data_IF_006359274541
#
_entry.id   IF_006359274541
#
_cell.length_a   1.000
_cell.length_b   1.000
_cell.length_c   1.000
_cell.angle_alpha   90.00
_cell.angle_beta   90.00
_cell.angle_gamma   90.00
#
_symmetry.space_group_name_H-M   'P 1'
#
loop_
_entity.id
_entity.type
_entity.pdbx_description
1 polymer ?
#
# COMPACT_ATOMS: atom_id res chain seq x y z
N UNK A 1 10.58 -11.50 -27.92
CA UNK A 1 10.66 -10.64 -26.89
C UNK A 1 9.34 -10.05 -26.09
N UNK A 2 8.60 -11.09 -25.12
CA UNK A 2 7.85 -10.10 -24.61
C UNK A 2 8.41 -9.15 -23.77
N UNK A 3 8.18 -7.48 -24.77
CA UNK A 3 8.24 -6.35 -24.39
C UNK A 3 7.56 -6.08 -23.13
N UNK A 4 7.33 -5.97 -21.39
CA UNK A 4 6.51 -5.20 -20.78
C UNK A 4 7.01 -3.85 -21.11
N UNK A 5 5.93 -3.17 -21.82
CA UNK A 5 5.94 -1.57 -21.87
C UNK A 5 5.78 -1.29 -20.47
N UNK A 6 4.91 -1.38 -19.71
CA UNK A 6 5.18 -1.34 -18.08
C UNK A 6 3.76 -0.43 -17.57
N UNK A 7 2.58 -0.54 -18.51
CA UNK A 7 1.37 -0.43 -19.27
C UNK A 7 0.49 -1.51 -18.10
N UNK A 8 0.08 -1.76 -17.32
CA UNK A 8 -0.40 -2.22 -16.67
C UNK A 8 -1.84 -2.67 -17.02
N UNK A 9 -3.17 -3.71 -17.30
CA UNK A 9 -4.05 -3.02 -17.52
C UNK A 9 -5.22 -3.10 -16.44
N UNK A 10 -4.58 -3.84 -15.21
CA UNK A 10 -5.18 -3.73 -13.81
C UNK A 10 -4.18 -3.38 -12.98
N UNK A 11 -4.33 -2.92 -11.53
CA UNK A 11 -3.65 -2.54 -10.91
C UNK A 11 -4.38 -2.75 -9.30
N UNK A 12 -3.71 -3.34 -8.12
CA UNK A 12 -3.67 -3.39 -7.43
C UNK A 12 -2.67 -2.53 -5.94
N UNK A 13 -2.92 -1.53 -5.26
CA UNK A 13 -2.18 -0.51 -4.31
C UNK A 13 -1.77 -1.80 -3.28
N UNK A 14 -0.73 -2.55 -2.96
CA UNK A 14 -0.38 -3.00 -1.98
C UNK A 14 0.23 -2.27 -0.66
N UNK A 15 1.21 -0.85 -1.39
CA UNK A 15 1.82 0.31 -0.32
C UNK A 15 2.98 -0.11 0.24
N UNK A 16 3.39 -1.26 -0.37
CA UNK A 16 5.00 -1.47 0.04
C UNK A 16 5.77 -2.30 -0.78
N UNK A 17 7.05 -1.98 -0.97
CA UNK A 17 7.98 -3.19 -1.66
C UNK A 17 8.28 -3.95 -0.96
N UNK A 18 7.90 -4.79 0.26
CA UNK A 18 7.75 -5.75 0.86
C UNK A 18 6.57 -5.98 1.43
N UNK A 19 6.25 -7.77 1.42
CA UNK A 19 4.77 -8.24 1.31
C UNK A 19 4.75 -8.28 3.11
N UNK A 20 6.25 -8.04 3.86
CA UNK A 20 6.19 -8.24 5.58
C UNK A 20 5.44 -7.22 5.67
N UNK A 21 4.53 -7.37 6.42
CA UNK A 21 3.54 -6.37 6.80
C UNK A 21 2.10 -5.86 6.05
N UNK A 22 1.97 -6.76 5.13
CA UNK A 22 1.08 -5.84 3.99
C UNK A 22 0.45 -7.59 3.50
N UNK A 23 0.23 -8.21 4.61
CA UNK A 23 -0.23 -9.65 3.83
C UNK A 23 -1.92 -9.82 3.14
N UNK A 24 -2.36 -9.06 4.13
CA UNK A 24 -3.66 -8.95 3.55
C UNK A 24 -4.16 -8.14 2.25
N UNK A 25 -3.11 -7.28 2.05
CA UNK A 25 -3.43 -6.47 0.74
C UNK A 25 -2.78 -7.38 -0.29
N UNK A 26 -1.31 -7.85 -0.09
CA UNK A 26 -0.74 -8.88 -0.92
C UNK A 26 -1.41 -10.02 -1.20
N UNK A 27 -2.76 -10.39 -0.18
CA UNK A 27 -3.60 -11.65 -1.00
C UNK A 27 -4.84 -10.79 -1.29
N UNK A 28 -5.10 -10.13 -0.87
CA UNK A 28 -6.70 -9.23 -1.77
C UNK A 28 -5.90 -8.99 -3.21
N UNK A 29 -4.86 -8.40 -3.13
CA UNK A 29 -4.21 -8.24 -5.10
C UNK A 29 -4.03 -8.91 -5.48
N UNK A 30 -3.40 -10.50 -5.23
CA UNK A 30 -3.50 -11.21 -5.99
C UNK A 30 -4.89 -12.22 -6.15
N UNK A 31 -5.79 -12.61 -5.18
CA UNK A 31 -6.59 -12.62 -5.91
C UNK A 31 -7.61 -11.98 -7.11
N UNK A 32 -7.56 -10.57 -6.86
CA UNK A 32 -8.36 -9.57 -7.43
C UNK A 32 -7.36 -9.51 -9.08
N UNK A 33 -6.40 -9.67 -8.87
CA UNK A 33 -5.73 -9.54 -10.64
C UNK A 33 -6.09 -11.05 -10.80
N UNK A 34 -6.35 -12.19 -10.26
CA UNK A 34 -6.31 -13.50 -10.98
C UNK A 34 -7.91 -14.04 -11.39
N UNK A 35 -8.70 -12.82 -10.83
CA UNK A 35 -10.48 -12.37 -10.73
C UNK A 35 -10.34 -12.04 -12.23
N UNK A 36 -9.91 -10.59 -12.26
CA UNK A 36 -9.56 -9.47 -13.44
C UNK A 36 -8.95 -10.46 -14.68
N UNK A 37 -7.93 -10.96 -14.74
CA UNK A 37 -7.70 -12.18 -15.84
C UNK A 37 -8.46 -12.85 -16.53
N UNK A 38 -8.80 -13.79 -15.25
CA UNK A 38 -10.54 -14.68 -15.94
C UNK A 38 -11.34 -14.08 -16.37
N UNK A 39 -12.28 -12.86 -15.71
CA UNK A 39 -13.01 -12.10 -16.15
C UNK A 39 -13.15 -11.43 -17.70
N UNK A 40 -11.69 -11.15 -18.28
CA UNK A 40 -11.09 -10.89 -19.32
C UNK A 40 -10.95 -12.19 -20.15
N UNK A 41 -11.23 -13.48 -20.09
CA UNK A 41 -11.28 -14.34 -20.54
C UNK A 41 -9.92 -14.68 -21.32
N UNK A 42 -8.88 -14.49 -20.10
CA UNK A 42 -7.10 -14.93 -20.39
C UNK A 42 -7.39 -16.64 -20.66
N UNK A 43 -6.55 -16.89 -21.65
CA UNK A 43 -6.33 -18.20 -21.80
C UNK A 43 -5.32 -19.37 -20.96
N UNK A 44 -4.07 -18.11 -20.36
CA UNK A 44 -3.16 -18.67 -19.46
C UNK A 44 -2.87 -17.17 -18.42
N UNK A 45 -2.98 -17.43 -17.21
CA UNK A 45 -2.65 -17.33 -16.15
C UNK A 45 -1.23 -17.16 -15.41
N UNK A 46 -0.33 -16.46 -15.15
CA UNK A 46 0.70 -16.72 -14.45
C UNK A 46 0.98 -15.92 -13.53
N UNK A 47 1.05 -16.55 -12.21
CA UNK A 47 1.45 -15.47 -11.02
C UNK A 47 2.92 -15.67 -11.17
N UNK A 48 3.23 -14.39 -10.60
CA UNK A 48 4.73 -14.41 -10.60
C UNK A 48 4.97 -14.15 -8.80
N UNK A 49 5.49 -14.76 -8.11
CA UNK A 49 5.63 -14.19 -6.86
C UNK A 49 6.90 -13.81 -6.02
N UNK A 50 6.64 -12.95 -4.90
CA UNK A 50 7.63 -12.67 -4.25
C UNK A 50 9.04 -13.87 -4.17
N UNK A 51 10.70 -13.38 -3.70
CA UNK A 51 11.20 -14.60 -3.08
C UNK A 51 11.05 -14.43 -1.73
N UNK A 52 10.29 -14.21 -1.08
CA UNK A 52 9.85 -14.25 0.36
C UNK A 52 9.29 -15.58 1.00
N UNK A 53 10.04 -16.71 1.22
CA UNK A 53 9.46 -18.43 1.29
C UNK A 53 10.13 -18.97 2.22
N UNK A 54 11.02 -18.33 3.44
CA UNK A 54 11.97 -19.10 4.54
C UNK A 54 11.20 -18.86 5.93
N UNK A 55 10.85 -17.36 6.00
CA UNK A 55 10.61 -17.23 7.41
C UNK A 55 9.00 -17.78 7.79
N UNK A 56 8.64 -18.44 9.07
CA UNK A 56 7.13 -18.71 9.35
C UNK A 56 5.90 -17.97 8.94
N UNK A 57 5.41 -16.84 8.65
CA UNK A 57 4.86 -15.77 8.12
C UNK A 57 5.06 -15.95 6.31
N UNK A 58 6.20 -16.49 5.86
CA UNK A 58 6.28 -16.01 4.22
C UNK A 58 5.54 -17.57 4.10
N UNK A 59 5.80 -18.64 4.44
CA UNK A 59 5.41 -19.98 4.59
C UNK A 59 3.89 -19.80 4.52
N UNK A 60 3.21 -19.53 5.72
CA UNK A 60 1.88 -19.22 5.37
C UNK A 60 0.98 -18.71 4.62
N UNK A 61 1.97 -17.19 3.87
CA UNK A 61 1.54 -16.35 2.92
C UNK A 61 1.40 -17.12 1.27
N UNK A 62 2.51 -18.19 1.45
CA UNK A 62 2.38 -18.89 0.06
C UNK A 62 1.25 -19.90 -0.35
N UNK A 63 0.86 -20.51 0.96
CA UNK A 63 0.28 -21.39 1.70
C UNK A 63 -1.54 -20.77 1.34
N UNK A 64 -1.87 -19.64 1.54
CA UNK A 64 -3.14 -18.78 1.49
C UNK A 64 -2.88 -18.72 -0.04
N UNK A 65 -2.37 -17.68 -0.84
CA UNK A 65 -2.07 -17.63 -2.16
C UNK A 65 -2.01 -18.87 -2.73
N UNK A 66 -2.09 -19.98 -2.57
CA UNK A 66 -1.99 -21.22 -3.33
C UNK A 66 -3.39 -21.35 -2.71
N UNK A 67 -3.86 -21.37 -2.10
CA UNK A 67 -5.75 -21.70 -1.27
C UNK A 67 -6.27 -20.54 -2.13
N UNK A 68 -6.13 -19.67 -2.02
CA UNK A 68 -6.59 -18.31 -2.40
C UNK A 68 -6.89 -18.17 -3.94
N UNK A 69 -6.16 -18.71 -5.12
CA UNK A 69 -6.23 -18.72 -6.46
C UNK A 69 -6.52 -20.04 -6.77
N UNK A 70 -5.90 -21.14 -5.91
CA UNK A 70 -6.61 -22.60 -6.71
C UNK A 70 -5.84 -23.10 -7.86
N UNK A 71 -4.51 -22.41 -7.79
CA UNK A 71 -3.76 -22.68 -9.50
C UNK A 71 -4.23 -24.39 -9.94
N UNK A 72 -3.56 -24.47 -10.82
CA UNK A 72 -3.54 -25.98 -11.31
C UNK A 72 -2.04 -26.18 -11.14
N UNK A 73 -1.26 -25.73 -11.53
CA UNK A 73 0.06 -25.92 -11.43
C UNK A 73 1.32 -25.13 -10.35
N UNK A 74 2.14 -25.02 -9.77
CA UNK A 74 2.64 -24.96 -8.51
C UNK A 74 3.97 -24.88 -9.46
N UNK A 75 4.94 -23.94 -9.60
CA UNK A 75 6.53 -24.12 -10.01
C UNK A 75 7.24 -23.50 -8.85
N UNK A 76 7.91 -24.08 -8.36
CA UNK A 76 9.29 -23.87 -7.14
C UNK A 76 10.52 -24.25 -8.12
N UNK A 77 11.31 -23.23 -8.11
CA UNK A 77 12.45 -22.88 -8.95
C UNK A 77 13.45 -23.02 -7.47
N UNK A 78 14.28 -23.96 -7.53
CA UNK A 78 15.02 -24.17 -6.33
C UNK A 78 15.40 -25.72 -5.90
N UNK A 79 15.93 -25.76 -4.65
CA UNK A 79 16.11 -27.18 -4.26
C UNK A 79 14.38 -27.60 -3.68
N UNK A 80 14.40 -29.29 -3.89
CA UNK A 80 12.99 -29.66 -3.33
C UNK A 80 12.25 -29.16 -1.70
N UNK A 81 13.50 -29.64 -0.85
CA UNK A 81 13.57 -29.51 0.44
C UNK A 81 13.41 -27.74 0.62
N UNK A 82 13.36 -26.67 -0.20
CA UNK A 82 13.29 -25.07 0.71
C UNK A 82 12.06 -25.04 0.60
N UNK A 83 10.80 -26.29 -0.19
CA UNK A 83 9.77 -25.64 -0.49
C UNK A 83 8.81 -26.66 0.22
N UNK A 84 9.16 -27.08 1.33
CA UNK A 84 8.70 -28.73 1.73
C UNK A 84 7.89 -27.85 2.94
N UNK A 85 8.19 -27.14 3.22
CA UNK A 85 7.37 -26.43 4.92
C UNK A 85 5.86 -25.68 3.73
N UNK A 86 6.16 -25.17 2.39
CA UNK A 86 4.92 -24.83 1.80
C UNK A 86 4.20 -25.82 1.03
N UNK A 87 4.55 -26.85 0.41
CA UNK A 87 4.05 -27.43 -0.22
C UNK A 87 3.61 -29.07 0.22
N UNK A 88 4.12 -29.59 1.55
CA UNK A 88 3.59 -30.82 1.80
C UNK A 88 2.54 -31.34 2.17
N UNK A 89 1.74 -29.97 2.36
CA UNK A 89 0.22 -29.86 2.72
C UNK A 89 -0.57 -30.35 0.97
N UNK A 90 -0.18 -30.08 0.30
CA UNK A 90 -0.62 -30.36 -0.95
C UNK A 90 -0.09 -31.34 -1.37
N UNK A 91 1.04 -32.27 -1.35
CA UNK A 91 1.57 -33.21 -2.45
C UNK A 91 1.25 -34.46 -2.17
N UNK A 92 -0.46 -34.98 -1.32
CA UNK A 92 -1.32 -35.59 -1.88
C UNK A 92 -2.75 -34.92 -2.65
N UNK A 93 -2.96 -33.75 -3.02
CA UNK A 93 -4.60 -32.79 -3.51
C UNK A 93 -4.41 -33.16 -4.48
N UNK A 94 -4.94 -33.91 -5.38
CA UNK A 94 -5.12 -34.17 -7.15
C UNK A 94 -5.35 -32.98 -7.98
N UNK A 95 -5.84 -31.50 -7.19
CA UNK A 95 -5.96 -30.37 -7.82
C UNK A 95 -5.09 -29.67 -8.07
N UNK A 96 -3.82 -30.03 -7.44
CA UNK A 96 -2.34 -29.29 -7.82
C UNK A 96 -1.38 -30.02 -8.39
N UNK A 97 -0.71 -29.70 -9.06
CA UNK A 97 0.73 -30.03 -10.20
C UNK A 97 1.20 -29.24 -8.98
N UNK A 98 2.52 -30.02 -8.63
CA UNK A 98 3.22 -29.74 -8.46
C UNK A 98 4.91 -30.14 -8.82
N UNK A 99 5.37 -28.87 -9.54
CA UNK A 99 6.92 -28.71 -10.19
C UNK A 99 8.08 -28.43 -9.43
N UNK A 100 8.95 -29.32 -9.72
CA UNK A 100 10.77 -28.51 -9.30
C UNK A 100 11.44 -28.33 -10.06
N UNK A 101 12.12 -27.20 -10.78
CA UNK A 101 12.86 -26.81 -11.57
C UNK A 101 14.22 -26.09 -10.32
N UNK A 102 15.49 -26.53 -11.24
CA UNK A 102 16.77 -25.99 -10.73
C UNK A 102 16.88 -24.77 -11.47
N UNK A 103 17.49 -23.68 -10.85
CA UNK A 103 17.54 -22.43 -10.86
C UNK A 103 18.74 -22.08 -12.58
N UNK A 104 18.21 -21.88 -13.68
CA UNK A 104 18.96 -21.62 -14.47
C UNK A 104 20.50 -21.48 -13.96
N UNK A 105 21.43 -21.91 -14.89
CA UNK A 105 22.33 -21.97 -14.77
C UNK A 105 23.55 -19.63 -15.06
N UNK A 106 22.62 -19.39 -15.51
CA UNK A 106 22.64 -18.12 -15.97
C UNK A 106 22.30 -17.03 -14.85
N UNK A 107 20.95 -17.71 -13.87
CA UNK A 107 20.88 -17.19 -13.13
C UNK A 107 22.01 -16.73 -12.10
N UNK A 108 21.47 -14.99 -11.58
CA UNK A 108 22.26 -14.64 -10.66
C UNK A 108 22.21 -14.32 -9.18
N UNK A 109 23.05 -14.56 -7.89
CA UNK A 109 22.43 -13.72 -6.89
C UNK A 109 22.13 -12.38 -6.98
N UNK A 110 21.00 -10.89 -6.90
CA UNK A 110 21.02 -9.95 -7.26
C UNK A 110 21.08 -9.38 -5.60
N UNK A 111 22.02 -8.49 -5.05
CA UNK A 111 22.37 -7.99 -4.01
C UNK A 111 21.54 -6.94 -3.28
N UNK A 112 21.07 -7.02 -2.43
CA UNK A 112 20.08 -5.99 -1.74
C UNK A 112 20.58 -4.68 -2.18
N UNK A 113 21.78 -4.29 -2.73
CA UNK A 113 21.54 -2.87 -3.09
C UNK A 113 21.46 -2.95 -4.60
N UNK A 114 21.83 -3.79 -5.65
CA UNK A 114 20.83 -3.81 -6.70
C UNK A 114 19.47 -3.88 -6.67
N UNK A 115 19.01 -5.02 -6.07
CA UNK A 115 17.53 -4.73 -5.99
C UNK A 115 17.12 -3.35 -5.40
N UNK A 116 17.39 -2.98 -4.55
CA UNK A 116 17.22 -1.13 -4.44
C UNK A 116 17.23 -0.30 -5.25
N UNK A 117 18.59 -0.63 -6.17
CA UNK A 117 18.83 -0.02 -7.24
C UNK A 117 17.83 -0.04 -8.53
N UNK A 118 17.67 -0.68 -8.76
CA UNK A 118 16.35 -1.45 -10.07
C UNK A 118 15.10 -1.07 -9.46
N UNK A 119 14.72 -0.99 -7.90
CA UNK A 119 13.28 -0.50 -7.63
C UNK A 119 13.72 0.94 -7.77
N UNK A 120 14.68 1.87 -7.32
CA UNK A 120 14.62 3.61 -7.31
C UNK A 120 14.41 3.54 -9.20
N UNK A 121 15.62 2.92 -10.38
CA UNK A 121 15.15 3.41 -11.92
C UNK A 121 13.91 3.05 -11.92
N UNK A 122 12.76 1.81 -11.62
CA UNK A 122 11.86 1.49 -11.72
C UNK A 122 10.84 2.63 -11.40
N UNK A 123 10.81 3.25 -10.05
CA UNK A 123 10.07 3.88 -9.89
C UNK A 123 10.29 5.75 -10.53
N UNK A 124 11.60 5.97 -10.95
CA UNK A 124 12.01 7.09 -11.64
C UNK A 124 11.49 6.99 -13.50
N UNK A 125 11.34 5.52 -13.88
CA UNK A 125 11.03 5.36 -14.72
C UNK A 125 9.27 5.88 -14.48
N UNK A 126 8.59 5.29 -13.48
CA UNK A 126 6.97 4.93 -13.55
C UNK A 126 6.55 6.68 -13.31
N UNK A 127 7.81 7.47 -12.75
CA UNK A 127 6.99 8.67 -12.48
C UNK A 127 7.52 10.15 -13.58
N UNK A 128 8.55 9.40 -14.86
CA UNK A 128 9.55 10.22 -15.25
C UNK A 128 8.45 11.42 -16.03
N UNK A 129 7.42 10.82 -16.82
CA UNK A 129 6.29 12.12 -16.98
C UNK A 129 4.96 12.42 -16.10
N UNK A 130 5.39 11.89 -14.80
CA UNK A 130 4.38 12.92 -13.98
C UNK A 130 4.52 14.18 -13.57
N UNK A 131 3.27 14.66 -13.06
CA UNK A 131 3.31 15.92 -12.80
C UNK A 131 2.84 16.07 -11.00
N UNK A 132 3.20 17.20 -10.30
CA UNK A 132 2.47 17.71 -9.23
C UNK A 132 0.97 18.15 -9.97
N UNK A 133 0.39 17.81 -8.96
CA UNK A 133 -0.99 17.72 -8.87
C UNK A 133 -1.53 18.26 -7.76
N UNK A 134 -2.75 18.84 -7.71
CA UNK A 134 -3.68 19.37 -6.16
C UNK A 134 -4.81 18.77 -6.59
N UNK A 135 -5.14 17.66 -5.46
CA UNK A 135 -5.98 16.79 -4.66
C UNK A 135 -6.70 17.56 -3.61
N UNK A 136 -7.58 18.71 -3.80
CA UNK A 136 -8.37 18.64 -2.88
C UNK A 136 -9.25 17.76 -1.75
N UNK A 137 -9.14 17.76 -0.41
CA UNK A 137 -10.03 17.16 0.46
C UNK A 137 -11.17 16.27 0.48
N UNK A 138 -11.93 17.53 0.20
CA UNK A 138 -13.64 16.99 -0.31
C UNK A 138 -13.51 16.16 -1.09
N UNK A 139 -12.64 15.86 -2.61
CA UNK A 139 -13.05 14.96 -3.61
C UNK A 139 -12.88 13.62 -3.39
N UNK A 140 -12.04 13.33 -2.19
CA UNK A 140 -11.62 12.06 -1.67
C UNK A 140 -12.02 11.44 -0.15
N UNK A 141 -11.96 9.95 -0.34
CA UNK A 141 -12.11 9.69 0.96
C UNK A 141 -10.67 8.84 1.02
N UNK A 142 -10.25 8.65 2.45
CA UNK A 142 -9.38 8.18 2.87
C UNK A 142 -9.26 6.06 3.23
N UNK A 143 -8.48 5.74 2.45
CA UNK A 143 -8.33 4.17 2.94
C UNK A 143 -6.88 3.88 3.25
N UNK A 144 -7.00 3.02 4.06
CA UNK A 144 -5.94 2.44 5.17
C UNK A 144 -4.73 3.56 5.50
N UNK A 145 -5.95 4.45 6.51
CA UNK A 145 -5.40 5.89 6.89
C UNK A 145 -6.24 5.85 8.14
N UNK A 146 -5.74 6.72 8.63
CA UNK A 146 -7.15 7.41 9.57
C UNK A 146 -7.80 8.94 9.47
N UNK A 147 -7.06 9.30 8.22
CA UNK A 147 -7.52 10.87 7.83
C UNK A 147 -8.55 10.82 6.53
N UNK A 148 -9.22 12.13 6.43
CA UNK A 148 -9.88 12.00 5.14
C UNK A 148 -10.96 11.03 5.22
N UNK A 149 -11.79 10.43 6.46
CA UNK A 149 -12.89 9.57 6.91
C UNK A 149 -13.91 10.12 7.26
N UNK A 150 -13.60 10.61 8.30
CA UNK A 150 -14.22 11.62 9.59
C UNK A 150 -14.89 13.19 9.09
N UNK A 151 -15.48 13.25 9.99
CA UNK A 151 -15.99 15.04 9.69
C UNK A 151 -14.67 16.11 9.90
N UNK A 152 -14.42 17.14 9.24
CA UNK A 152 -12.86 17.59 9.63
C UNK A 152 -14.14 18.32 11.09
N UNK A 153 -12.54 18.99 11.84
CA UNK A 153 -12.89 19.78 12.79
C UNK A 153 -13.20 21.52 12.33
N UNK A 154 -13.97 21.95 12.75
CA UNK A 154 -14.24 23.62 12.46
C UNK A 154 -12.28 24.50 13.26
N UNK A 155 -12.95 25.96 13.84
CA UNK A 155 -11.71 26.15 13.69
C UNK A 155 -11.67 26.47 14.98
N UNK A 156 -13.12 26.31 15.99
CA UNK A 156 -13.49 26.27 17.47
C UNK A 156 -12.37 24.98 18.03
N UNK A 157 -12.99 24.18 17.23
CA UNK A 157 -12.97 22.94 17.43
C UNK A 157 -11.10 22.88 17.53
N UNK A 158 -10.18 22.82 16.46
CA UNK A 158 -9.08 22.96 16.32
C UNK A 158 -8.43 23.71 17.43
N UNK A 159 -9.02 24.81 17.84
CA UNK A 159 -8.61 25.68 19.03
C UNK A 159 -8.47 25.03 20.09
N UNK A 160 -9.75 24.27 20.48
CA UNK A 160 -9.96 23.70 22.07
C UNK A 160 -8.70 22.11 21.91
N UNK A 161 -8.78 21.61 20.82
CA UNK A 161 -7.52 20.53 20.58
C UNK A 161 -6.28 21.11 20.57
N UNK A 162 -5.80 22.24 20.49
CA UNK A 162 -4.78 22.86 20.38
C UNK A 162 -4.03 23.34 21.34
N UNK A 163 -5.09 23.55 22.51
CA UNK A 163 -5.23 24.12 23.98
C UNK A 163 -4.78 22.37 24.47
N UNK A 164 -5.85 21.21 24.37
CA UNK A 164 -5.48 20.24 25.01
C UNK A 164 -4.49 19.34 24.65
N UNK A 165 -3.77 19.65 23.60
CA UNK A 165 -2.71 18.94 22.89
C UNK A 165 -1.42 20.02 23.20
N UNK A 166 -1.47 20.97 23.86
CA UNK A 166 -0.54 22.04 24.39
C UNK A 166 0.30 22.08 23.15
N UNK A 167 0.06 21.91 21.35
CA UNK A 167 1.01 22.79 20.88
C UNK A 167 -0.36 22.59 19.12
N UNK A 168 0.04 23.36 18.01
CA UNK A 168 -0.87 23.81 17.33
C UNK A 168 -1.34 21.99 16.55
N UNK A 169 -2.71 22.36 16.14
CA UNK A 169 -3.57 21.48 15.48
C UNK A 169 -3.45 21.80 14.21
N UNK A 170 -3.06 21.50 13.17
CA UNK A 170 -3.49 21.77 11.81
C UNK A 170 -4.18 20.81 11.37
N UNK A 171 -5.14 20.16 11.49
CA UNK A 171 -5.98 19.17 10.92
C UNK A 171 -6.46 18.00 12.27
N UNK A 172 -7.98 18.19 11.86
CA UNK A 172 -8.86 17.23 12.97
C UNK A 172 -10.07 16.81 12.46
N UNK A 173 -9.95 15.40 12.23
CA UNK A 173 -11.25 14.49 11.92
C UNK A 173 -11.79 13.44 13.08
N UNK A 174 -13.16 14.37 13.06
CA UNK A 174 -13.95 13.23 14.37
C UNK A 174 -14.46 12.16 13.70
N UNK A 175 -15.01 10.52 14.13
CA UNK A 175 -15.13 9.65 13.54
C UNK A 175 -16.64 9.26 14.50
N UNK A 176 -17.05 8.24 14.56
CA UNK A 176 -17.74 7.78 15.92
C UNK A 176 -16.95 7.21 17.12
N UNK A 177 -16.90 8.06 18.37
CA UNK A 177 -15.95 7.93 19.57
C UNK A 177 -14.52 8.02 19.03
N UNK A 178 -14.07 8.80 17.83
CA UNK A 178 -13.11 8.60 17.75
C UNK A 178 -12.27 9.90 17.06
N UNK A 179 -11.16 10.30 17.16
CA UNK A 179 -10.16 11.59 16.93
C UNK A 179 -9.04 11.00 15.89
N UNK A 180 -8.82 11.61 14.48
CA UNK A 180 -7.42 11.60 14.39
C UNK A 180 -6.58 13.17 13.94
N UNK A 181 -5.65 13.80 14.46
CA UNK A 181 -5.09 14.98 14.18
C UNK A 181 -3.79 15.20 13.52
N UNK A 182 -3.49 16.16 13.01
CA UNK A 182 -2.22 16.29 12.53
C UNK A 182 -1.65 17.42 13.54
N UNK A 183 -0.59 17.55 14.22
CA UNK A 183 0.12 19.11 14.76
C UNK A 183 1.38 18.57 14.68
N UNK A 184 1.45 19.82 15.14
CA UNK A 184 2.87 20.74 15.14
C UNK A 184 4.43 20.20 15.21
N UNK A 185 4.16 18.85 16.17
CA UNK A 185 5.34 17.95 17.10
C UNK A 185 4.57 16.99 17.54
N UNK A 186 5.32 16.20 17.80
CA UNK A 186 4.60 14.56 18.48
C UNK A 186 4.44 14.94 19.77
N UNK A 187 2.76 14.22 20.11
CA UNK A 187 2.63 14.54 21.25
C UNK A 187 3.27 13.38 22.16
N UNK A 188 3.21 12.79 23.27
CA UNK A 188 3.82 11.94 24.50
C UNK A 188 2.28 11.17 24.69
N UNK A 189 2.45 9.69 24.38
CA UNK A 189 1.81 8.83 24.85
C UNK A 189 0.63 8.94 26.17
N UNK A 190 0.80 10.14 27.15
CA UNK A 190 0.10 10.95 28.45
C UNK A 190 -0.68 11.48 27.41
N UNK A 191 -0.30 12.34 26.80
CA UNK A 191 -1.42 13.98 26.42
C UNK A 191 -2.14 13.14 25.29
N UNK A 192 -1.94 11.47 24.89
CA UNK A 192 -2.54 11.47 23.53
C UNK A 192 -4.11 10.83 24.50
N UNK A 193 -3.52 9.96 25.61
CA UNK A 193 -4.72 9.10 26.81
C UNK A 193 -5.11 10.13 27.53
N UNK A 194 -4.79 11.69 27.84
CA UNK A 194 -5.25 12.65 28.16
C UNK A 194 -6.80 13.34 27.19
N UNK A 195 -6.29 13.38 26.57
CA UNK A 195 -7.06 13.96 25.11
C UNK A 195 -8.45 12.89 24.78
N UNK A 196 -7.60 11.63 24.76
CA UNK A 196 -9.11 10.10 24.92
C UNK A 196 -9.74 10.35 26.22
N UNK A 197 -9.29 10.46 27.39
CA UNK A 197 -10.35 10.44 28.00
C UNK A 197 -11.15 11.42 28.14
N UNK A 198 -10.54 12.89 28.47
CA UNK A 198 -11.12 14.04 28.87
C UNK A 198 -12.38 14.00 27.49
N UNK A 199 -12.14 13.74 26.15
CA UNK A 199 -13.36 13.76 25.20
C UNK A 199 -14.20 12.65 25.10
N UNK A 200 -13.95 11.40 25.81
CA UNK A 200 -14.74 10.18 26.39
C UNK A 200 -14.55 9.53 24.87
N UNK A 201 -13.38 9.38 24.36
CA UNK A 201 -13.25 8.50 22.76
C UNK A 201 -12.37 7.47 23.25
N UNK A 202 -12.84 6.64 21.85
CA UNK A 202 -12.58 5.05 22.41
C UNK A 202 -10.55 5.32 21.72
N UNK A 203 -10.70 5.92 20.27
CA UNK A 203 -9.35 5.61 19.84
C UNK A 203 -9.02 7.38 19.68
N UNK A 204 -7.73 7.62 19.68
CA UNK A 204 -7.09 9.35 19.41
C UNK A 204 -6.36 8.69 18.64
N UNK A 205 -5.52 8.96 17.13
CA UNK A 205 -4.64 8.70 16.04
C UNK A 205 -4.10 10.19 15.97
N UNK A 206 -2.72 10.39 16.49
CA UNK A 206 -1.95 11.53 16.07
C UNK A 206 -0.57 11.51 15.25
N UNK A 207 -0.77 12.06 14.38
CA UNK A 207 0.50 12.09 13.38
C UNK A 207 0.91 13.98 13.26
N UNK A 208 2.43 13.87 12.76
CA UNK A 208 3.31 15.25 12.24
C UNK A 208 2.52 15.20 10.44
N UNK A 209 3.30 16.50 10.10
CA UNK A 209 3.17 16.52 8.65
C UNK A 209 3.81 15.79 7.75
N UNK A 210 5.15 15.26 8.11
CA UNK A 210 6.19 14.20 7.71
C UNK A 210 5.04 13.06 7.63
N UNK A 211 4.20 12.25 7.90
CA UNK A 211 3.30 11.26 7.84
C UNK A 211 2.70 11.61 6.37
N UNK A 212 2.38 12.65 5.66
CA UNK A 212 2.06 12.79 3.94
C UNK A 212 3.84 12.37 2.89
N UNK A 213 4.65 13.05 3.66
CA UNK A 213 6.02 13.68 3.04
C UNK A 213 6.11 12.32 2.48
N UNK A 214 6.47 12.24 1.18
CA UNK A 214 7.10 11.65 0.05
C UNK A 214 6.47 9.97 0.35
N UNK A 215 5.39 10.24 0.63
CA UNK A 215 4.19 8.70 0.69
C UNK A 215 3.97 8.35 -0.32
N UNK A 216 3.88 6.58 -0.76
CA UNK A 216 3.36 6.28 -1.28
C UNK A 216 1.93 6.12 -1.53
N UNK A 217 0.76 6.22 -2.53
CA UNK A 217 -0.57 6.29 -2.14
C UNK A 217 -0.43 5.42 -3.64
N UNK A 218 -1.82 4.87 -3.44
CA UNK A 218 -2.97 4.54 -4.68
C UNK A 218 -4.06 5.42 -4.86
N UNK A 219 -4.40 6.03 -6.62
CA UNK A 219 -5.61 6.68 -6.44
C UNK A 219 -6.67 5.65 -6.80
N UNK A 220 -7.50 6.15 -6.15
CA UNK A 220 -9.24 5.04 -7.02
C UNK A 220 -9.86 5.99 -7.42
N UNK A 221 -10.36 5.21 -8.61
CA UNK A 221 -11.51 6.18 -9.43
C UNK A 221 -12.77 5.54 -8.62
N UNK A 222 -14.05 6.24 -9.32
CA UNK A 222 -15.51 5.21 -8.67
C UNK A 222 -16.08 4.27 -9.07
N UNK A 223 -15.10 3.61 -9.85
CA UNK A 223 -15.67 1.70 -10.30
C UNK A 223 -14.64 1.09 -9.50
N UNK A 224 -13.52 1.50 -8.07
CA UNK A 224 -13.35 1.04 -7.19
C UNK A 224 -11.83 0.57 -7.13
N UNK A 225 -11.34 0.37 -8.37
CA UNK A 225 -10.10 0.26 -8.58
C UNK A 225 -8.70 1.10 -8.64
N UNK A 226 -7.66 0.73 -8.65
CA UNK A 226 -6.56 1.65 -8.28
C UNK A 226 -6.56 1.75 -9.94
N UNK A 227 -6.05 3.00 -10.27
CA UNK A 227 -6.24 3.09 -11.62
C UNK A 227 -4.79 4.17 -11.51
N UNK A 228 -3.83 4.50 -10.95
CA UNK A 228 -3.12 4.85 -10.54
C UNK A 228 -1.99 5.69 -9.20
N UNK A 229 -0.76 5.19 -9.19
CA UNK A 229 -0.11 5.21 -7.95
C UNK A 229 0.72 6.56 -8.19
N UNK A 230 0.59 7.27 -6.93
CA UNK A 230 1.07 8.80 -6.44
C UNK A 230 2.11 8.71 -5.90
N UNK A 231 2.63 10.02 -5.20
CA UNK A 231 3.57 10.27 -4.24
C UNK A 231 3.20 11.34 -3.87
N UNK A 232 2.85 11.37 -2.30
CA UNK A 232 2.36 12.57 -1.76
C UNK A 232 3.63 13.10 -1.59
N UNK A 233 3.51 14.67 -1.91
CA UNK A 233 5.06 15.34 -2.21
C UNK A 233 4.77 17.03 -0.91
N UNK A 234 3.86 17.38 -0.62
CA UNK A 234 3.24 17.83 0.68
C UNK A 234 1.60 18.00 0.55
N UNK A 235 1.37 18.42 2.05
CA UNK A 235 -0.02 18.91 2.47
C UNK A 235 -0.27 20.26 2.79
N UNK A 236 -0.93 20.92 2.13
CA UNK A 236 -1.52 22.31 2.74
C UNK A 236 -2.89 21.99 3.35
N UNK A 237 -2.73 22.17 4.37
CA UNK A 237 -4.21 22.55 5.24
C UNK A 237 -5.03 23.70 5.35
N UNK A 238 -4.47 24.71 5.12
CA UNK A 238 -4.92 26.40 4.99
C UNK A 238 -5.81 26.01 3.85
N UNK A 239 -5.52 25.06 2.48
CA UNK A 239 -6.24 25.27 1.14
C UNK A 239 -7.09 24.18 1.39
N UNK A 240 -6.48 22.92 2.24
CA UNK A 240 -7.41 21.63 2.00
C UNK A 240 -6.90 20.88 1.10
N UNK A 241 -5.64 21.08 0.61
CA UNK A 241 -5.34 20.41 -0.71
C UNK A 241 -4.02 19.13 -0.43
N UNK A 242 -3.62 17.88 -1.09
CA UNK A 242 -2.45 17.18 -0.93
C UNK A 242 -2.26 17.74 -2.40
N UNK A 243 -0.46 18.23 -2.45
CA UNK A 243 0.36 18.10 -3.99
C UNK A 243 0.71 17.00 -4.50
N UNK A 244 -0.20 16.13 -5.10
CA UNK A 244 0.24 14.87 -5.11
C UNK A 244 1.21 14.91 -6.80
N UNK A 245 2.02 14.03 -7.14
CA UNK A 245 2.87 13.82 -8.27
C UNK A 245 2.59 12.37 -8.51
N UNK A 246 1.56 12.48 -9.89
CA UNK A 246 1.16 10.88 -10.43
C UNK A 246 0.78 11.45 -11.52
N UNK A 247 0.95 10.25 -12.46
CA UNK A 247 0.63 11.02 -14.08
C UNK A 247 -0.54 12.14 -14.30
N UNK A 248 -0.02 12.66 -15.29
CA UNK A 248 -0.93 14.53 -15.88
C UNK A 248 -2.46 14.19 -15.57
N UNK A 249 -3.34 14.71 -15.15
CA UNK A 249 -4.73 14.86 -15.31
C UNK A 249 -5.22 13.72 -14.19
N UNK A 250 -4.49 12.54 -13.86
CA UNK A 250 -5.15 11.19 -13.33
C UNK A 250 -6.14 11.91 -11.85
N UNK A 251 -5.68 12.83 -10.85
CA UNK A 251 -5.78 13.00 -10.03
C UNK A 251 -7.56 13.62 -10.09
N UNK A 252 -8.33 13.81 -11.40
CA UNK A 252 -9.16 14.03 -11.60
C UNK A 252 -10.46 12.98 -11.45
N UNK A 253 -10.19 12.02 -11.27
CA UNK A 253 -10.79 11.15 -11.81
C UNK A 253 -10.75 10.34 -9.94
N UNK A 254 -10.00 11.00 -9.06
CA UNK A 254 -9.96 9.85 -7.80
C UNK A 254 -11.17 10.37 -7.24
N UNK A 255 -11.66 9.49 -6.39
CA UNK A 255 -12.49 9.74 -5.44
C UNK A 255 -12.05 8.89 -3.98
N UNK A 256 -11.26 8.11 -4.13
CA UNK A 256 -10.79 7.96 -2.81
C UNK A 256 -9.10 7.39 -2.79
N UNK A 257 -8.44 7.90 -1.69
CA UNK A 257 -6.96 7.68 -1.97
C UNK A 257 -6.58 6.79 -0.77
N UNK A 258 -5.46 5.06 -1.21
CA UNK A 258 -5.24 4.40 -0.49
C UNK A 258 -3.65 4.55 0.17
N UNK A 259 -3.53 4.95 1.32
CA UNK A 259 -1.86 5.31 2.15
C UNK A 259 -1.39 3.76 2.05
N UNK A 260 0.54 3.49 1.49
CA UNK A 260 0.93 3.02 1.80
C UNK A 260 2.30 3.30 3.05
N UNK A 261 2.64 2.42 3.41
CA UNK A 261 4.11 2.19 4.09
C UNK A 261 5.11 2.77 3.57
N UNK A 262 5.37 2.60 2.73
CA UNK A 262 6.50 3.19 1.90
C UNK A 262 7.03 4.73 1.50
N UNK A 263 7.82 4.89 2.67
CA UNK A 263 7.98 6.24 2.23
C UNK A 263 9.35 6.18 1.14
N UNK A 264 9.46 7.12 0.01
CA UNK A 264 10.50 7.65 -0.91
C UNK A 264 11.31 8.12 -0.03
N UNK A 265 12.80 7.77 -0.18
CA UNK A 265 13.59 8.38 0.32
C UNK A 265 14.39 9.35 -0.53
N UNK A 266 14.98 10.66 -0.13
CA UNK A 266 15.54 11.82 -0.97
C UNK A 266 16.53 11.28 -1.73
N UNK A 267 16.67 11.22 -2.67
CA UNK A 267 18.15 11.34 -3.16
C UNK A 267 18.92 12.40 -2.58
N UNK A 268 19.78 12.05 -1.94
CA UNK A 268 21.10 12.58 -1.41
C UNK A 268 21.77 13.23 -2.63
#
# INVERSE_FOLDING_TARGET
DIVFDGTADRLYFVGDVSPKGHFLETLTGTRLMVDNARAADADFIIVDTTGYVHDPAAVILKQHKIELIRPNHLICIGRSIEFKQITACYSQQAWLNIHYLLPHQSARLKSGNTRSRYRKERFDTYFSESSVQQLPFEQIRGGRTPFFIGRPANEKELEILSGLAETQVYHAEWGNRTLCCIVSKHLSKATIIHIKNYLSLTRVAVEVSTYFERRLVGLIDSTGYTYVIGIIEAVDFQKRELSVRCKTDAVKQACAIQFGDYQLRSSK
#
